data_IF_296942298523
#
_entry.id   IF_296942298523
#
_cell.length_a   1.000
_cell.length_b   1.000
_cell.length_c   1.000
_cell.angle_alpha   90.00
_cell.angle_beta   90.00
_cell.angle_gamma   90.00
#
_symmetry.space_group_name_H-M   'P 1'
#
loop_
_entity.id
_entity.type
_entity.pdbx_description
1 polymer ?
#
# COMPACT_ATOMS: atom_id res chain seq x y z
N UNK A 1 4.65 63.98 -53.58
CA UNK A 1 3.57 62.97 -53.18
C UNK A 1 4.04 61.96 -52.29
N UNK A 2 3.75 61.25 -50.88
CA UNK A 2 3.89 60.63 -50.38
C UNK A 2 4.81 60.07 -49.31
N UNK A 3 4.28 61.22 -48.22
CA UNK A 3 4.60 60.62 -46.63
C UNK A 3 4.90 59.45 -46.27
N UNK A 4 5.70 58.51 -45.82
CA UNK A 4 5.52 57.26 -45.46
C UNK A 4 6.17 57.53 -43.94
N UNK A 5 5.26 57.39 -42.90
CA UNK A 5 5.76 57.75 -41.25
C UNK A 5 6.17 56.41 -40.78
N UNK A 6 7.35 56.82 -39.89
CA UNK A 6 8.46 56.17 -39.38
C UNK A 6 7.19 55.26 -37.79
N UNK A 7 6.40 54.59 -37.83
CA UNK A 7 6.19 54.07 -36.16
C UNK A 7 7.09 53.56 -36.00
N UNK A 8 7.16 53.76 -34.48
CA UNK A 8 7.59 53.94 -33.28
C UNK A 8 7.13 52.35 -32.89
N UNK A 9 8.14 50.78 -32.77
CA UNK A 9 7.83 49.85 -32.25
C UNK A 9 7.80 50.12 -30.84
N UNK A 10 6.79 50.21 -30.30
CA UNK A 10 6.57 49.76 -28.10
C UNK A 10 6.72 48.30 -27.87
N UNK A 11 7.96 48.15 -28.20
CA UNK A 11 8.78 47.00 -27.47
C UNK A 11 8.01 46.79 -26.01
N UNK A 12 6.77 45.82 -25.30
CA UNK A 12 6.33 45.49 -24.24
C UNK A 12 7.45 45.06 -23.44
N UNK A 13 7.65 45.03 -22.30
CA UNK A 13 8.83 43.95 -21.03
C UNK A 13 8.15 42.63 -21.22
N UNK A 14 8.69 41.19 -21.83
CA UNK A 14 7.96 40.25 -21.96
C UNK A 14 8.69 40.21 -19.68
N UNK A 15 7.79 40.41 -19.03
CA UNK A 15 7.51 39.76 -17.98
C UNK A 15 8.07 38.30 -17.68
N UNK A 16 9.16 38.50 -16.83
CA UNK A 16 9.61 36.78 -15.81
C UNK A 16 8.27 36.44 -15.64
N UNK A 17 7.85 35.66 -15.90
CA UNK A 17 7.04 34.53 -15.11
C UNK A 17 7.37 33.64 -14.29
N UNK A 18 7.20 34.11 -13.11
CA UNK A 18 7.90 33.47 -11.88
C UNK A 18 7.42 31.99 -11.87
N UNK A 19 8.01 31.20 -12.43
CA UNK A 19 7.60 29.50 -12.08
C UNK A 19 6.99 29.39 -10.13
N UNK A 20 6.19 29.33 -10.01
CA UNK A 20 4.89 29.01 -9.05
C UNK A 20 5.69 27.81 -8.50
N UNK A 21 6.46 27.79 -7.33
CA UNK A 21 6.49 26.49 -6.52
C UNK A 21 5.31 25.71 -6.42
N UNK A 22 5.16 24.37 -6.55
CA UNK A 22 3.94 23.68 -6.30
C UNK A 22 3.42 24.06 -5.02
N UNK A 23 2.36 24.45 -4.48
CA UNK A 23 1.86 24.44 -2.96
C UNK A 23 2.29 23.17 -2.40
N UNK A 24 3.34 23.49 -1.47
CA UNK A 24 3.70 22.50 0.04
C UNK A 24 2.40 21.60 -0.02
N UNK A 25 2.32 20.49 0.00
CA UNK A 25 1.60 20.01 0.69
C UNK A 25 1.62 20.14 2.16
N UNK A 26 0.33 20.22 2.98
CA UNK A 26 0.07 20.14 4.30
C UNK A 26 0.47 19.61 5.25
N UNK A 27 0.89 20.02 6.33
CA UNK A 27 1.36 19.19 7.61
C UNK A 27 1.02 18.25 8.28
N UNK A 28 1.04 17.03 8.92
CA UNK A 28 0.89 16.69 9.71
C UNK A 28 -0.46 17.52 10.55
N UNK A 29 -2.27 17.24 10.93
CA UNK A 29 -2.59 18.14 11.38
C UNK A 29 -2.83 19.40 11.13
N UNK A 30 -2.76 19.98 10.17
CA UNK A 30 -2.93 21.09 9.39
C UNK A 30 -3.98 21.01 8.87
N UNK A 31 -4.53 22.31 8.34
CA UNK A 31 -5.67 22.93 7.25
C UNK A 31 -4.86 22.15 5.58
N UNK A 32 -6.25 21.31 5.58
CA UNK A 32 -5.43 20.77 4.42
C UNK A 32 -6.54 21.14 2.86
N UNK A 33 -7.47 22.22 3.04
CA UNK A 33 -8.68 21.95 2.07
C UNK A 33 -10.23 23.11 2.99
N UNK A 34 -10.71 23.87 2.20
CA UNK A 34 -12.00 24.27 2.99
C UNK A 34 -12.23 25.67 1.83
N UNK A 35 -13.48 26.75 1.71
CA UNK A 35 -13.83 27.87 1.51
C UNK A 35 -12.52 28.96 1.08
N UNK A 36 -12.46 29.01 0.34
CA UNK A 36 -11.11 30.40 -0.40
C UNK A 36 -9.96 29.54 0.02
N UNK A 37 -9.58 28.04 -0.59
CA UNK A 37 -8.61 27.44 0.01
C UNK A 37 -7.45 27.68 -1.09
N UNK A 38 -6.27 28.64 -1.30
CA UNK A 38 -5.53 28.75 -1.73
C UNK A 38 -4.23 27.95 -2.45
N UNK A 39 -4.49 26.80 -1.63
CA UNK A 39 -2.98 25.73 -1.81
C UNK A 39 -3.93 24.34 -2.27
N UNK A 40 -2.61 23.66 -2.88
CA UNK A 40 -3.33 22.16 -3.05
C UNK A 40 -3.96 21.65 -1.66
N UNK A 41 -5.12 20.82 -2.41
CA UNK A 41 -5.22 19.63 -1.42
C UNK A 41 -4.97 18.60 -1.27
N UNK A 42 -3.23 18.48 -0.53
CA UNK A 42 -2.55 16.83 -0.21
C UNK A 42 -2.32 17.20 1.20
N UNK A 43 -1.80 16.25 1.89
CA UNK A 43 -1.00 15.86 3.15
C UNK A 43 0.52 15.56 2.74
N UNK A 44 1.27 16.04 3.84
CA UNK A 44 2.76 15.52 3.18
C UNK A 44 3.12 14.31 3.53
N UNK A 45 2.40 13.57 4.77
CA UNK A 45 2.34 12.17 4.83
C UNK A 45 1.43 10.97 4.28
N UNK A 46 2.58 10.44 3.88
CA UNK A 46 1.16 9.23 2.94
C UNK A 46 0.39 8.66 3.99
N UNK A 47 0.40 8.24 4.95
CA UNK A 47 -0.32 7.97 6.12
C UNK A 47 -1.54 8.92 6.83
N UNK A 48 -1.23 10.38 6.28
CA UNK A 48 -2.41 11.15 6.68
C UNK A 48 -3.14 11.20 5.16
N UNK A 49 -4.63 11.70 5.37
CA UNK A 49 -5.03 12.11 4.36
C UNK A 49 -6.41 13.42 5.12
N UNK A 50 -6.57 14.24 3.80
CA UNK A 50 -7.47 15.16 3.69
C UNK A 50 -8.98 15.37 4.26
N UNK A 51 -9.08 15.12 5.61
CA UNK A 51 -10.50 14.54 6.01
C UNK A 51 -11.31 16.37 6.17
N UNK A 52 -12.22 15.97 5.73
CA UNK A 52 -13.44 17.21 5.84
C UNK A 52 -13.73 17.08 6.91
N UNK A 53 -14.37 18.16 7.72
CA UNK A 53 -14.86 18.73 9.22
C UNK A 53 -15.73 19.62 8.65
N UNK A 54 -15.85 20.89 7.84
CA UNK A 54 -17.17 21.07 7.44
C UNK A 54 -16.56 21.87 6.44
N UNK A 55 -17.57 22.99 5.80
CA UNK A 55 -16.94 23.28 4.42
C UNK A 55 -15.99 24.46 4.69
N UNK A 56 -15.72 24.92 5.74
CA UNK A 56 -14.27 25.61 6.09
C UNK A 56 -12.85 24.93 6.31
N UNK A 57 -13.20 24.06 6.90
CA UNK A 57 -12.42 23.24 7.47
C UNK A 57 -12.09 21.78 6.88
N UNK A 58 -11.39 20.97 6.52
CA UNK A 58 -10.25 20.11 6.50
C UNK A 58 -8.89 19.65 7.02
N UNK A 59 -8.95 18.89 7.79
CA UNK A 59 -7.58 18.65 8.75
C UNK A 59 -6.97 17.37 8.06
N UNK A 60 -5.78 17.24 7.78
CA UNK A 60 -5.08 16.57 7.65
C UNK A 60 -4.64 15.58 9.14
N UNK A 61 -5.63 14.25 8.87
CA UNK A 61 -5.46 13.60 10.01
C UNK A 61 -4.83 11.97 9.40
N UNK A 62 -4.76 11.46 10.29
CA UNK A 62 -4.21 9.53 10.44
C UNK A 62 -5.25 8.76 9.80
N UNK A 63 -5.22 8.44 8.61
CA UNK A 63 -6.13 7.31 7.48
C UNK A 63 -6.64 6.32 9.19
N UNK A 64 -7.52 5.69 8.97
CA UNK A 64 -7.85 4.42 10.05
C UNK A 64 -6.93 3.17 9.73
N UNK A 65 -6.69 2.66 10.49
CA UNK A 65 -5.11 1.62 10.46
C UNK A 65 -5.73 0.18 9.55
N UNK A 66 -7.28 0.58 8.77
CA UNK A 66 -7.80 -0.04 7.91
C UNK A 66 -7.55 0.31 6.53
N UNK A 67 -7.54 1.42 6.75
CA UNK A 67 -7.28 2.14 5.44
C UNK A 67 -5.61 2.45 4.91
N UNK A 68 -4.36 2.34 5.80
CA UNK A 68 -3.43 2.04 5.87
C UNK A 68 -2.97 1.16 5.32
N UNK A 69 -3.82 0.00 5.74
CA UNK A 69 -3.56 -1.68 5.47
C UNK A 69 -3.61 -1.40 3.99
N UNK A 70 -3.93 -0.68 3.21
CA UNK A 70 -3.70 -0.44 1.29
C UNK A 70 -2.26 -0.46 1.30
N UNK A 71 -1.50 0.82 2.08
CA UNK A 71 -0.19 1.31 1.24
C UNK A 71 0.75 0.89 2.25
N UNK A 72 0.43 -0.19 3.30
CA UNK A 72 1.14 -1.72 3.58
C UNK A 72 1.87 -2.28 2.76
N UNK A 73 3.42 -2.28 3.18
CA UNK A 73 4.48 -3.21 2.18
C UNK A 73 4.08 -4.95 2.94
N UNK A 74 4.00 -5.95 1.95
CA UNK A 74 4.16 -7.13 1.87
C UNK A 74 5.10 -7.86 3.04
N UNK A 75 4.52 -8.41 4.08
CA UNK A 75 5.51 -9.46 4.59
C UNK A 75 5.43 -10.68 4.36
N UNK A 76 6.19 -11.77 4.41
CA UNK A 76 5.98 -13.17 4.09
C UNK A 76 5.74 -13.84 5.60
N UNK A 77 5.50 -14.78 5.21
CA UNK A 77 5.12 -15.78 6.43
C UNK A 77 5.87 -15.83 7.07
N UNK A 78 5.64 -16.01 8.85
CA UNK A 78 6.65 -15.83 9.82
C UNK A 78 7.06 -14.17 10.27
N UNK A 79 7.11 -13.14 9.41
CA UNK A 79 7.74 -12.13 9.79
C UNK A 79 6.78 -11.52 10.78
N UNK A 80 7.25 -10.31 11.66
CA UNK A 80 6.88 -10.11 12.02
C UNK A 80 5.90 -8.74 12.05
N UNK A 81 4.68 -8.64 12.02
CA UNK A 81 3.66 -7.76 11.76
C UNK A 81 2.85 -6.81 12.33
N UNK A 82 3.16 -7.12 13.90
CA UNK A 82 2.87 -6.12 14.92
C UNK A 82 3.10 -6.75 16.42
N UNK A 83 3.05 -5.68 17.32
CA UNK A 83 3.68 -5.96 18.59
C UNK A 83 3.85 -4.70 19.17
N UNK A 84 4.39 -4.47 21.01
CA UNK A 84 4.56 -2.92 21.21
C UNK A 84 5.99 -2.72 20.69
N UNK A 85 6.17 -1.44 20.60
CA UNK A 85 6.93 -0.75 19.77
C UNK A 85 7.67 -1.38 18.37
N UNK A 86 6.55 -1.70 17.56
CA UNK A 86 6.62 -1.88 16.08
C UNK A 86 6.13 -1.02 15.37
N UNK A 87 6.84 -0.62 14.41
CA UNK A 87 6.64 1.00 14.08
C UNK A 87 6.34 0.62 12.51
N UNK A 88 6.59 -0.61 12.20
CA UNK A 88 6.48 -1.11 10.61
C UNK A 88 4.96 -1.15 9.74
N UNK A 89 4.87 -0.96 9.04
CA UNK A 89 3.28 -0.54 8.22
C UNK A 89 3.72 -1.89 7.28
N UNK A 90 3.50 -2.59 7.86
CA UNK A 90 2.83 -4.38 7.41
C UNK A 90 1.92 -4.95 7.19
N UNK A 91 1.43 -5.43 6.12
CA UNK A 91 0.23 -6.42 5.70
C UNK A 91 0.98 -7.98 5.89
N UNK A 92 -0.14 -8.95 6.14
CA UNK A 92 0.86 -10.64 5.78
C UNK A 92 0.75 -10.30 4.30
N UNK A 93 1.75 -11.41 3.21
CA UNK A 93 1.10 -11.80 2.38
C UNK A 93 -0.36 -12.76 2.48
N UNK A 94 -0.62 -13.00 1.15
CA UNK A 94 -1.85 -13.80 0.85
C UNK A 94 -1.92 -15.13 1.77
N UNK A 95 -3.05 -15.34 2.22
CA UNK A 95 -3.17 -16.68 2.72
C UNK A 95 -2.93 -16.63 4.25
N UNK A 96 -2.17 -15.72 4.74
CA UNK A 96 -1.64 -15.27 6.05
C UNK A 96 -2.60 -14.43 7.19
N UNK A 97 -2.17 -14.76 8.32
CA UNK A 97 -3.02 -13.62 8.96
C UNK A 97 -1.69 -13.00 10.15
N UNK A 98 -1.79 -11.62 10.28
CA UNK A 98 -1.33 -11.04 11.78
C UNK A 98 -1.78 -11.95 13.11
N UNK A 99 -1.24 -13.03 13.43
CA UNK A 99 -1.26 -13.44 14.80
C UNK A 99 -0.47 -12.81 15.97
N UNK A 100 -1.15 -12.50 17.03
CA UNK A 100 -0.44 -11.81 18.31
C UNK A 100 0.10 -13.32 19.18
N UNK A 101 1.18 -13.41 19.20
CA UNK A 101 2.03 -14.56 19.62
C UNK A 101 2.63 -13.78 20.87
N UNK A 102 3.03 -12.60 21.41
CA UNK A 102 2.70 -11.78 22.92
C UNK A 102 2.82 -10.57 22.33
N UNK A 103 2.66 -9.58 23.75
CA UNK A 103 2.52 -8.33 23.83
C UNK A 103 3.75 -7.39 23.08
N UNK A 104 4.76 -8.00 22.59
CA UNK A 104 6.19 -7.01 21.89
C UNK A 104 5.87 -8.04 20.32
N UNK A 105 5.19 -8.97 19.94
CA UNK A 105 5.41 -9.48 19.09
C UNK A 105 4.20 -10.13 18.11
N UNK A 106 3.95 -9.66 17.34
CA UNK A 106 2.44 -10.41 16.47
C UNK A 106 3.42 -11.08 15.28
N UNK A 107 2.97 -12.10 14.46
CA UNK A 107 3.62 -12.79 12.88
C UNK A 107 2.92 -13.02 12.43
N UNK A 108 3.20 -12.97 11.24
CA UNK A 108 1.87 -13.61 10.12
C UNK A 108 2.23 -15.07 9.95
N UNK A 109 1.11 -15.95 10.11
CA UNK A 109 1.22 -17.15 10.14
C UNK A 109 -0.14 -17.53 9.11
N UNK A 110 0.55 -18.91 8.40
CA UNK A 110 -1.02 -19.07 7.34
C UNK A 110 -2.57 -19.78 7.94
N UNK A 111 -2.94 -18.69 7.56
CA UNK A 111 -4.26 -18.96 7.46
C UNK A 111 -4.78 -20.77 7.38
N UNK A 112 -5.40 -21.47 8.72
CA UNK A 112 -5.98 -22.82 8.90
C UNK A 112 -6.54 -23.07 7.28
N UNK A 113 -6.11 -24.36 6.62
CA UNK A 113 -6.80 -24.86 5.49
C UNK A 113 -8.06 -25.28 5.52
N UNK A 114 -8.98 -25.57 4.58
CA UNK A 114 -10.16 -25.75 4.30
C UNK A 114 -10.39 -26.95 4.45
N UNK A 115 -11.63 -28.04 4.90
CA UNK A 115 -11.84 -29.37 4.28
C UNK A 115 -10.94 -29.79 2.96
N UNK A 116 -11.36 -29.19 2.18
CA UNK A 116 -10.87 -29.63 0.69
C UNK A 116 -8.91 -28.95 0.36
N UNK A 117 -8.49 -28.34 1.47
CA UNK A 117 -7.26 -28.16 0.86
C UNK A 117 -6.13 -28.50 1.57
N UNK A 118 -4.78 -28.43 1.22
CA UNK A 118 -3.90 -28.65 2.16
C UNK A 118 -3.38 -27.89 2.89
N UNK A 119 -2.59 -27.73 3.58
CA UNK A 119 -2.03 -26.50 4.36
C UNK A 119 -0.69 -26.02 3.84
N UNK A 120 -0.42 -24.87 3.95
CA UNK A 120 1.29 -24.42 3.61
C UNK A 120 1.99 -25.27 3.99
N UNK A 121 2.92 -25.57 3.19
CA UNK A 121 4.15 -26.64 3.00
C UNK A 121 4.09 -28.20 3.23
N UNK A 122 2.51 -28.56 3.26
CA UNK A 122 1.80 -29.83 2.98
C UNK A 122 2.37 -29.96 1.71
N UNK A 123 2.72 -31.90 1.33
CA UNK A 123 3.07 -32.21 0.43
C UNK A 123 1.64 -32.18 -0.57
N UNK A 124 1.75 -32.03 -1.83
CA UNK A 124 0.70 -32.06 -2.73
C UNK A 124 0.96 -32.22 -4.29
N UNK A 125 2.00 -33.46 -3.97
CA UNK A 125 2.27 -34.26 -4.89
C UNK A 125 3.56 -35.02 -5.31
N UNK A 126 3.55 -35.74 -6.30
CA UNK A 126 4.72 -37.25 -6.09
C UNK A 126 4.19 -38.11 -5.16
N UNK A 127 4.67 -39.08 -5.17
CA UNK A 127 4.75 -40.76 -5.14
C UNK A 127 5.63 -41.11 -3.80
N UNK A 128 5.72 -39.68 -3.27
CA UNK A 128 6.64 -40.23 -1.98
C UNK A 128 5.73 -40.56 -0.90
N UNK A 129 6.09 -41.43 0.30
CA UNK A 129 5.26 -42.07 1.12
C UNK A 129 3.69 -42.27 0.35
N UNK A 130 3.89 -43.27 -0.84
CA UNK A 130 2.37 -43.43 -0.94
C UNK A 130 1.11 -42.17 -1.40
N UNK A 131 1.74 -41.13 -1.15
CA UNK A 131 0.73 -39.69 -1.23
C UNK A 131 -0.37 -40.01 -2.47
N UNK A 132 -1.03 -39.71 -1.65
CA UNK A 132 -2.65 -39.38 -2.66
C UNK A 132 -3.44 -37.93 -2.30
N UNK A 133 -3.73 -37.05 -3.56
CA UNK A 133 -3.99 -35.61 -2.35
C UNK A 133 -5.74 -35.74 -2.42
N UNK A 134 -6.43 -37.46 -2.62
CA UNK A 134 -7.52 -37.21 -2.18
C UNK A 134 -8.64 -36.22 -2.55
N UNK A 135 -8.66 -35.72 -4.02
CA UNK A 135 -9.00 -34.61 -4.00
C UNK A 135 -8.64 -33.17 -3.49
N UNK A 136 -8.27 -32.98 -2.55
CA UNK A 136 -7.36 -32.38 -2.01
C UNK A 136 -6.62 -30.95 -3.03
N UNK A 137 -6.47 -29.89 -2.63
CA UNK A 137 -5.51 -28.43 -3.36
C UNK A 137 -4.94 -28.00 -2.72
N UNK A 138 -3.89 -27.38 -2.95
CA UNK A 138 -3.04 -26.16 -2.13
C UNK A 138 -4.37 -25.41 -1.73
N UNK A 139 -4.27 -24.32 -0.89
CA UNK A 139 -5.02 -23.50 -0.69
C UNK A 139 -4.78 -22.17 -1.98
N UNK A 140 -5.84 -21.54 -1.73
CA UNK A 140 -5.83 -20.63 -3.02
C UNK A 140 -4.38 -19.39 -2.97
N UNK A 141 -3.83 -19.15 -1.68
CA UNK A 141 -2.80 -18.73 -1.41
C UNK A 141 -1.33 -18.96 -2.13
N UNK A 142 -1.72 -20.70 -1.97
CA UNK A 142 -0.52 -21.52 -2.32
C UNK A 142 -0.38 -21.73 -4.25
N UNK A 143 0.90 -21.90 -4.24
CA UNK A 143 1.31 -22.91 -5.64
C UNK A 143 1.56 -24.22 -5.28
N UNK A 144 1.17 -25.37 -6.01
CA UNK A 144 1.76 -26.88 -5.58
C UNK A 144 2.70 -26.54 -6.55
N UNK A 145 4.37 -26.47 -5.94
CA UNK A 145 5.56 -26.35 -6.30
C UNK A 145 6.08 -27.98 -6.44
N UNK A 146 6.49 -28.27 -7.64
CA UNK A 146 7.01 -29.17 -7.83
C UNK A 146 8.54 -29.16 -7.37
N UNK A 147 9.03 -30.54 -6.67
CA UNK A 147 10.47 -30.11 -6.39
C UNK A 147 11.36 -31.28 -6.81
N UNK A 148 10.58 -32.54 -7.36
CA UNK A 148 11.10 -33.63 -7.29
C UNK A 148 10.20 -34.50 -7.96
N UNK A 149 10.52 -35.54 -8.58
CA UNK A 149 8.79 -36.66 -9.10
C UNK A 149 8.28 -37.50 -7.77
N UNK A 150 8.89 -37.31 -6.71
CA UNK A 150 8.58 -38.02 -5.53
C UNK A 150 8.06 -37.19 -4.40
N UNK A 151 8.46 -35.16 -4.74
CA UNK A 151 7.69 -34.37 -3.72
C UNK A 151 7.69 -33.21 -4.55
N UNK A 152 6.18 -32.96 -4.64
CA UNK A 152 5.96 -31.31 -4.63
C UNK A 152 4.90 -30.61 -3.05
N UNK A 153 5.45 -29.59 -2.99
CA UNK A 153 5.11 -28.91 -2.26
C UNK A 153 3.96 -27.28 -1.85
N UNK A 154 2.77 -27.21 -0.98
CA UNK A 154 2.35 -26.05 -0.85
C UNK A 154 3.22 -24.81 -0.87
N UNK A 155 3.44 -24.49 -1.69
CA UNK A 155 4.28 -23.07 -0.87
C UNK A 155 4.03 -21.76 -1.55
N UNK A 156 3.61 -20.76 -0.31
CA UNK A 156 3.28 -19.41 -0.74
C UNK A 156 3.65 -19.01 -2.01
N UNK A 157 2.63 -17.97 -2.72
CA UNK A 157 2.78 -17.50 -4.31
C UNK A 157 3.31 -16.10 -4.00
N UNK A 158 4.04 -15.84 -4.69
CA UNK A 158 4.88 -14.54 -4.48
C UNK A 158 3.91 -12.95 -5.23
#
# INVERSE_FOLDING_TARGET
MRTVALLAELAMPIAAVSLAATPPCSENWSQCNGQNWPFGVCCKDASFVCNKKNDYLSLCEPKKKAEMAADAAEINVWGQCGGNGFSGNYRCADGSTCIKVNDAYSQCQPTPPSANEIATWGQCGGSNNNFKANGKTCRGADTCKVHNAYYSQCVPKK
#
